data_IF_033419073514
#
_entry.id   IF_033419073514
#
_cell.length_a   1.000
_cell.length_b   1.000
_cell.length_c   1.000
_cell.angle_alpha   90.00
_cell.angle_beta   90.00
_cell.angle_gamma   90.00
#
_symmetry.space_group_name_H-M   'P 1'
#
loop_
_entity.id
_entity.type
_entity.pdbx_description
1 polymer ?
#
# COMPACT_ATOMS: atom_id res chain seq x y z
N UNK A 1 -23.13 2.02 -14.80
CA UNK A 1 -23.81 3.30 -15.45
C UNK A 1 -23.41 4.89 -15.46
N UNK A 2 -23.72 5.29 -14.10
CA UNK A 2 -22.97 6.38 -13.61
C UNK A 2 -21.68 6.86 -13.92
N UNK A 3 -20.76 5.79 -13.48
CA UNK A 3 -19.24 6.27 -13.64
C UNK A 3 -19.10 6.23 -14.88
N UNK A 4 -19.20 5.70 -16.38
CA UNK A 4 -18.61 5.42 -17.08
C UNK A 4 -19.11 6.82 -17.71
N UNK A 5 -20.57 7.56 -17.59
CA UNK A 5 -20.64 8.74 -18.00
C UNK A 5 -19.80 9.90 -17.41
N UNK A 6 -19.76 10.10 -16.13
CA UNK A 6 -18.53 10.76 -15.55
C UNK A 6 -17.19 10.67 -16.22
N UNK A 7 -16.42 9.41 -16.51
CA UNK A 7 -15.65 9.32 -17.17
C UNK A 7 -15.71 10.07 -18.98
N UNK A 8 -16.62 9.70 -19.59
CA UNK A 8 -17.20 10.69 -20.81
C UNK A 8 -17.04 12.12 -20.87
N UNK A 9 -18.18 12.36 -19.82
CA UNK A 9 -17.78 13.85 -19.01
C UNK A 9 -16.39 14.60 -18.60
N UNK A 10 -15.87 13.65 -18.25
CA UNK A 10 -14.48 14.27 -17.46
C UNK A 10 -13.48 14.46 -18.89
N UNK A 11 -13.08 13.40 -19.39
CA UNK A 11 -12.37 13.42 -20.64
C UNK A 11 -12.84 14.10 -21.71
N UNK A 12 -13.92 14.90 -21.91
CA UNK A 12 -14.31 15.87 -22.95
C UNK A 12 -14.11 17.43 -21.99
N UNK A 13 -13.90 17.30 -20.96
CA UNK A 13 -13.87 18.15 -19.94
C UNK A 13 -15.57 19.25 -19.32
N UNK A 14 -16.51 18.27 -19.27
CA UNK A 14 -17.31 18.76 -19.08
C UNK A 14 -18.21 18.46 -18.01
N UNK A 15 -17.14 18.30 -16.81
CA UNK A 15 -17.03 18.80 -15.93
C UNK A 15 -16.39 19.62 -14.89
N UNK A 16 -16.92 20.05 -13.71
CA UNK A 16 -16.21 21.19 -12.58
C UNK A 16 -14.93 20.10 -12.22
N UNK A 17 -13.50 20.96 -11.96
CA UNK A 17 -12.80 20.29 -11.52
C UNK A 17 -12.98 19.35 -10.11
N UNK A 18 -13.99 20.07 -9.12
CA UNK A 18 -13.99 19.13 -8.12
C UNK A 18 -14.65 17.85 -8.35
N UNK A 19 -15.28 17.58 -9.22
CA UNK A 19 -16.23 16.09 -10.54
C UNK A 19 -15.48 15.58 -11.23
N UNK A 20 -13.95 15.74 -11.52
CA UNK A 20 -13.05 15.65 -12.60
C UNK A 20 -12.94 14.11 -12.58
N UNK A 21 -12.89 12.91 -13.16
CA UNK A 21 -12.30 11.49 -12.84
C UNK A 21 -11.15 11.75 -13.20
N UNK A 22 -9.92 11.42 -11.97
CA UNK A 22 -8.24 11.22 -12.29
C UNK A 22 -8.31 10.47 -12.99
N UNK A 23 -6.88 10.25 -13.69
CA UNK A 23 -6.23 9.56 -13.90
C UNK A 23 -6.31 8.07 -13.35
N UNK A 24 -6.13 8.65 -12.07
CA UNK A 24 -5.34 7.10 -11.13
C UNK A 24 -6.59 6.38 -10.71
N UNK A 25 -8.06 6.89 -10.89
CA UNK A 25 -9.17 6.53 -10.90
C UNK A 25 -9.79 5.44 -12.59
N UNK A 26 -9.72 6.38 -13.42
CA UNK A 26 -9.70 5.67 -14.24
C UNK A 26 -8.95 3.86 -15.16
N UNK A 27 -7.97 4.28 -14.03
CA UNK A 27 -6.75 3.18 -14.36
C UNK A 27 -6.93 2.04 -13.71
N UNK A 28 -7.47 2.49 -12.15
CA UNK A 28 -7.65 1.25 -10.81
C UNK A 28 -9.60 0.63 -11.89
N UNK A 29 -10.05 1.89 -11.98
CA UNK A 29 -11.39 0.93 -12.65
C UNK A 29 -11.34 -0.13 -14.19
N UNK A 30 -10.79 0.46 -15.00
CA UNK A 30 -10.28 -0.66 -16.14
C UNK A 30 -9.79 -1.49 -16.02
N UNK A 31 -8.49 -1.54 -14.74
CA UNK A 31 -7.82 -2.77 -14.67
C UNK A 31 -8.56 -3.54 -13.80
N UNK A 32 -9.74 -3.26 -12.63
CA UNK A 32 -10.68 -4.36 -12.45
C UNK A 32 -11.71 -4.56 -12.94
N UNK A 33 -12.14 -4.12 -14.07
CA UNK A 33 -13.29 -4.49 -15.18
C UNK A 33 -12.54 -5.33 -16.25
N UNK A 34 -11.14 -5.00 -16.82
CA UNK A 34 -10.15 -5.80 -17.34
C UNK A 34 -9.99 -7.32 -16.95
N UNK A 35 -9.91 -7.66 -15.56
CA UNK A 35 -9.42 -9.17 -14.57
C UNK A 35 -10.83 -9.42 -14.62
N UNK A 36 -11.97 -8.53 -14.35
CA UNK A 36 -13.12 -9.55 -14.38
C UNK A 36 -14.00 -10.31 -15.56
N UNK A 37 -13.34 -9.59 -16.75
CA UNK A 37 -13.66 -10.09 -17.60
C UNK A 37 -13.06 -10.96 -18.15
N UNK A 38 -11.40 -11.33 -18.00
CA UNK A 38 -10.80 -11.99 -18.39
C UNK A 38 -10.34 -14.23 -17.27
N UNK A 39 -9.93 -13.63 -15.69
CA UNK A 39 -9.70 -14.32 -15.01
C UNK A 39 -10.40 -14.54 -14.40
N UNK A 40 -11.79 -13.27 -13.76
CA UNK A 40 -12.62 -14.35 -12.86
C UNK A 40 -13.23 -15.62 -12.95
N UNK A 41 -13.94 -16.56 -12.41
CA UNK A 41 -15.11 -17.32 -12.66
C UNK A 41 -16.45 -17.13 -13.39
N UNK A 42 -17.19 -16.97 -14.31
CA UNK A 42 -18.26 -16.83 -15.03
C UNK A 42 -19.22 -16.30 -14.30
N UNK A 43 -19.58 -16.52 -12.94
CA UNK A 43 -20.23 -16.06 -11.98
C UNK A 43 -20.04 -15.08 -11.66
N UNK A 44 -18.83 -14.42 -11.43
CA UNK A 44 -18.29 -13.19 -11.25
C UNK A 44 -17.88 -11.82 -11.87
N UNK A 45 -17.80 -12.63 -13.28
CA UNK A 45 -17.67 -11.71 -14.59
C UNK A 45 -18.51 -10.42 -14.54
N UNK A 46 -18.81 -10.13 -15.60
CA UNK A 46 -19.27 -9.03 -16.01
C UNK A 46 -20.92 -9.45 -16.11
N UNK A 47 -21.79 -8.83 -14.77
CA UNK A 47 -23.23 -8.54 -15.37
C UNK A 47 -23.81 -8.23 -16.83
N UNK A 48 -25.29 -9.49 -17.26
CA UNK A 48 -25.41 -8.05 -17.85
C UNK A 48 -25.75 -6.58 -18.43
N UNK A 49 -25.89 -6.12 -17.18
CA UNK A 49 -25.94 -4.59 -17.22
C UNK A 49 -24.65 -3.97 -17.91
N UNK A 50 -23.74 -4.25 -16.66
CA UNK A 50 -22.17 -4.34 -17.17
C UNK A 50 -22.11 -4.13 -18.66
N UNK A 51 -22.28 -5.35 -19.29
CA UNK A 51 -21.57 -5.86 -20.52
C UNK A 51 -22.78 -5.14 -21.64
N UNK A 52 -23.98 -4.84 -21.55
CA UNK A 52 -25.01 -3.46 -21.93
C UNK A 52 -24.19 -2.21 -22.02
N UNK A 53 -24.10 -1.87 -20.65
CA UNK A 53 -23.07 -0.73 -20.10
C UNK A 53 -21.90 -0.36 -21.33
N UNK A 54 -20.68 -1.53 -21.07
CA UNK A 54 -19.86 -1.48 -21.98
C UNK A 54 -19.79 -0.82 -23.45
N UNK A 55 -20.63 -1.97 -24.02
CA UNK A 55 -21.27 -1.77 -25.58
C UNK A 55 -22.01 -0.82 -25.64
N UNK A 56 -22.54 -0.01 -24.84
CA UNK A 56 -23.09 1.72 -25.26
C UNK A 56 -21.80 2.32 -25.60
N UNK A 57 -21.60 2.68 -23.85
CA UNK A 57 -19.87 3.12 -24.02
C UNK A 57 -18.70 3.56 -24.46
N UNK A 58 -18.12 2.16 -24.30
CA UNK A 58 -17.13 1.85 -25.26
C UNK A 58 -16.72 2.31 -26.35
N UNK A 59 -17.87 2.15 -27.45
CA UNK A 59 -17.19 3.18 -28.70
C UNK A 59 -16.88 4.68 -28.61
N UNK A 60 -17.84 5.43 -27.86
CA UNK A 60 -17.60 7.04 -27.14
C UNK A 60 -16.70 6.60 -26.49
N UNK A 61 -15.90 6.11 -25.43
CA UNK A 61 -14.69 6.19 -24.43
C UNK A 61 -13.38 6.02 -25.08
N UNK A 62 -13.27 4.81 -26.19
CA UNK A 62 -12.30 5.09 -26.95
C UNK A 62 -11.55 5.92 -28.18
N UNK A 63 -12.15 7.22 -27.85
CA UNK A 63 -12.21 8.21 -29.01
C UNK A 63 -11.22 9.42 -27.93
N UNK A 64 -11.82 8.99 -27.15
CA UNK A 64 -11.41 10.25 -25.90
C UNK A 64 -10.55 10.00 -24.86
N UNK A 65 -10.25 8.53 -24.73
CA UNK A 65 -9.49 8.29 -23.13
C UNK A 65 -8.36 8.07 -23.80
N UNK A 66 -7.17 8.66 -23.07
CA UNK A 66 -5.54 8.62 -23.16
C UNK A 66 -5.53 6.66 -23.69
N UNK A 67 -4.23 7.02 -24.29
CA UNK A 67 -3.53 5.60 -25.19
C UNK A 67 -3.73 4.17 -23.67
N UNK A 68 -3.19 5.00 -22.79
CA UNK A 68 -2.63 4.26 -21.78
C UNK A 68 -3.92 3.34 -20.99
N UNK A 69 -5.07 4.61 -20.76
CA UNK A 69 -6.11 3.88 -20.15
C UNK A 69 -6.63 2.86 -21.37
N UNK A 70 -6.87 2.89 -22.48
CA UNK A 70 -7.35 1.94 -23.59
C UNK A 70 -6.54 0.76 -23.04
N UNK A 71 -5.16 1.14 -23.05
CA UNK A 71 -4.60 -0.34 -23.05
C UNK A 71 -4.57 -0.76 -21.90
N UNK A 72 -5.28 -0.75 -20.75
CA UNK A 72 -5.73 -1.34 -19.21
C UNK A 72 -7.17 -1.67 -19.59
N UNK A 73 -7.91 -1.39 -20.52
CA UNK A 73 -9.25 -1.74 -20.20
C UNK A 73 -8.78 -2.80 -21.40
N UNK A 74 -8.57 -2.64 -22.36
CA UNK A 74 -8.64 -3.42 -23.53
C UNK A 74 -7.13 -3.96 -24.34
N UNK A 75 -5.93 -4.60 -22.99
CA UNK A 75 -4.89 -4.92 -23.47
C UNK A 75 -4.32 -5.61 -24.97
N UNK A 76 -5.66 -6.74 -25.40
CA UNK A 76 -5.42 -7.35 -26.01
C UNK A 76 -6.31 -7.01 -27.11
N UNK A 77 -7.23 -6.25 -27.42
CA UNK A 77 -8.00 -5.00 -28.23
C UNK A 77 -9.07 -6.05 -28.67
N UNK A 78 -9.80 -6.65 -27.82
CA UNK A 78 -10.69 -7.85 -28.19
C UNK A 78 -11.88 -7.64 -27.00
N UNK A 79 -11.79 -7.11 -25.80
CA UNK A 79 -12.31 -7.02 -24.65
C UNK A 79 -14.05 -6.41 -24.77
N UNK A 80 -13.19 -5.45 -25.49
CA UNK A 80 -14.76 -4.30 -25.41
C UNK A 80 -15.80 -4.37 -26.35
N UNK A 81 -15.22 -4.89 -27.34
CA UNK A 81 -16.43 -5.27 -28.40
C UNK A 81 -15.97 -4.80 -29.89
N UNK A 82 -15.19 -3.63 -29.64
CA UNK A 82 -14.54 -3.10 -30.69
C UNK A 82 -13.34 -3.33 -31.22
N UNK A 83 -12.81 -3.62 -31.67
CA UNK A 83 -11.38 -4.14 -32.23
C UNK A 83 -10.44 -2.96 -32.19
N UNK A 84 -9.41 -2.81 -31.50
CA UNK A 84 -8.85 -1.45 -31.51
C UNK A 84 -7.75 -2.25 -31.19
N UNK A 85 -6.13 -1.84 -32.23
CA UNK A 85 -4.90 -1.96 -32.16
C UNK A 85 -4.55 -1.26 -31.40
N UNK A 86 -5.10 -0.26 -30.58
CA UNK A 86 -4.25 1.16 -29.25
C UNK A 86 -3.55 -0.05 -28.10
N UNK A 87 -4.44 -0.82 -28.18
CA UNK A 87 -4.15 -1.82 -26.25
C UNK A 87 -3.22 -2.50 -26.98
N UNK A 88 -3.07 -3.72 -27.90
CA UNK A 88 -2.08 -4.59 -28.57
C UNK A 88 -0.77 -3.63 -28.66
N UNK A 89 -0.56 -2.16 -29.15
CA UNK A 89 0.28 -1.52 -29.96
C UNK A 89 1.08 -0.65 -28.79
N UNK A 90 0.12 -0.51 -27.65
CA UNK A 90 0.64 0.48 -26.55
C UNK A 90 2.14 -0.54 -26.01
N UNK A 91 3.12 0.66 -25.54
CA UNK A 91 4.23 0.30 -24.96
C UNK A 91 4.51 0.71 -23.96
N UNK A 92 3.83 1.92 -23.77
CA UNK A 92 4.27 3.09 -22.91
C UNK A 92 5.83 4.19 -23.01
N UNK A 93 5.64 5.43 -22.54
CA UNK A 93 6.51 6.39 -22.72
C UNK A 93 7.59 6.35 -22.14
N UNK A 94 8.67 5.66 -22.28
CA UNK A 94 9.96 5.23 -21.55
C UNK A 94 10.21 4.05 -21.11
N UNK A 95 11.67 4.14 -20.36
CA UNK A 95 11.98 2.62 -19.62
C UNK A 95 11.01 2.59 -18.59
N UNK A 96 10.90 3.40 -17.80
CA UNK A 96 10.05 2.83 -16.65
C UNK A 96 8.31 2.18 -17.09
N UNK A 97 7.47 3.24 -17.76
CA UNK A 97 6.71 2.75 -18.38
C UNK A 97 6.56 1.47 -18.69
N UNK A 98 8.02 1.60 -19.99
CA UNK A 98 7.65 -0.02 -20.75
C UNK A 98 7.71 -1.17 -19.87
N UNK A 99 8.48 -1.32 -18.90
CA UNK A 99 8.49 -2.03 -17.63
C UNK A 99 7.16 -2.37 -17.36
N UNK A 100 6.38 -1.40 -16.62
CA UNK A 100 5.28 -1.54 -15.87
C UNK A 100 4.31 -1.81 -16.76
N UNK A 101 4.10 -1.48 -18.27
CA UNK A 101 3.45 -1.66 -19.33
C UNK A 101 3.34 -3.06 -19.30
N UNK A 102 4.40 -3.96 -19.46
CA UNK A 102 5.20 -5.49 -19.71
C UNK A 102 4.21 -6.27 -18.69
N UNK A 103 4.40 -5.74 -17.07
CA UNK A 103 4.79 -6.19 -15.87
C UNK A 103 2.53 -6.23 -16.12
N UNK A 104 1.80 -5.06 -16.77
CA UNK A 104 1.07 -4.80 -16.33
C UNK A 104 0.21 -5.85 -17.68
N UNK A 105 0.34 -6.55 -18.73
CA UNK A 105 0.13 -7.17 -18.98
C UNK A 105 -0.19 -8.72 -18.56
N UNK A 106 0.87 -9.19 -17.98
CA UNK A 106 0.91 -10.31 -16.89
C UNK A 106 -0.30 -9.86 -15.85
N UNK A 107 -0.31 -9.12 -15.24
CA UNK A 107 -1.43 -8.57 -14.34
C UNK A 107 -2.72 -8.59 -14.58
N UNK A 108 -2.81 -7.99 -16.02
CA UNK A 108 -4.56 -7.88 -16.32
C UNK A 108 -4.89 -8.99 -16.91
N UNK A 109 -4.23 -10.11 -17.14
CA UNK A 109 -4.54 -11.59 -17.61
C UNK A 109 -5.04 -12.26 -16.55
N UNK A 110 -4.51 -11.62 -15.25
CA UNK A 110 -4.99 -12.47 -14.08
C UNK A 110 -3.25 -13.30 -13.56
N UNK A 111 -2.34 -12.83 -14.06
CA UNK A 111 -1.03 -13.62 -13.67
C UNK A 111 -0.45 -12.85 -12.51
N UNK A 112 0.74 -13.43 -11.64
CA UNK A 112 1.57 -13.20 -10.77
C UNK A 112 3.02 -12.77 -11.57
N UNK A 113 3.72 -11.78 -10.47
CA UNK A 113 4.92 -11.46 -10.57
C UNK A 113 5.93 -12.22 -9.43
N UNK A 114 7.36 -11.83 -10.02
CA UNK A 114 7.97 -12.36 -9.31
C UNK A 114 8.45 -11.27 -8.40
N UNK A 115 9.07 -11.79 -7.11
CA UNK A 115 9.55 -11.26 -6.33
C UNK A 115 10.49 -9.97 -6.82
N UNK A 116 12.20 -9.91 -7.32
CA UNK A 116 12.52 -9.08 -8.12
C UNK A 116 11.83 -7.92 -8.58
N UNK A 117 10.69 -8.65 -9.90
CA UNK A 117 10.12 -8.04 -10.16
C UNK A 117 9.65 -6.59 -9.96
N UNK A 118 8.57 -7.17 -8.90
CA UNK A 118 8.33 -6.34 -8.24
C UNK A 118 8.98 -5.10 -7.66
N UNK A 119 10.15 -6.03 -7.01
CA UNK A 119 11.12 -4.65 -6.02
C UNK A 119 11.56 -3.73 -6.84
N UNK A 120 12.17 -4.11 -8.19
CA UNK A 120 12.58 -3.53 -9.42
C UNK A 120 11.70 -2.22 -9.95
N UNK A 121 10.63 -3.04 -9.97
CA UNK A 121 9.33 -1.58 -10.79
C UNK A 121 9.54 -0.76 -9.63
N UNK A 122 9.18 -1.16 -8.53
CA UNK A 122 8.97 -0.14 -7.02
C UNK A 122 9.88 0.88 -7.00
N UNK A 123 11.25 0.34 -7.22
CA UNK A 123 11.64 1.18 -6.77
C UNK A 123 12.74 2.13 -8.12
N UNK A 124 12.39 1.81 -9.51
CA UNK A 124 11.90 2.32 -11.10
C UNK A 124 11.03 4.15 -10.44
N UNK A 125 9.76 3.70 -10.13
CA UNK A 125 8.45 4.43 -10.25
C UNK A 125 8.28 5.20 -8.89
N UNK A 126 9.07 4.64 -7.98
CA UNK A 126 9.01 5.97 -6.69
C UNK A 126 10.36 6.04 -6.25
N UNK A 127 10.23 7.77 -5.71
CA UNK A 127 9.13 8.23 -4.98
C UNK A 127 8.07 8.79 -6.38
N UNK A 128 7.15 9.12 -6.36
CA UNK A 128 6.13 10.44 -6.82
C UNK A 128 7.33 11.76 -6.74
N UNK A 129 7.04 12.27 -7.08
CA UNK A 129 7.56 13.74 -7.64
C UNK A 129 6.73 14.44 -7.57
N UNK A 130 6.57 15.48 -6.61
CA UNK A 130 5.40 16.03 -6.83
C UNK A 130 5.46 17.73 -7.28
N UNK A 131 4.59 17.66 -8.77
CA UNK A 131 4.18 18.43 -9.88
C UNK A 131 5.74 19.06 -11.05
N UNK A 132 6.27 17.46 -11.64
CA UNK A 132 6.68 17.30 -12.96
C UNK A 132 6.53 15.91 -13.52
N UNK A 133 6.21 15.65 -14.18
CA UNK A 133 5.96 14.60 -15.22
C UNK A 133 6.33 13.68 -14.58
N UNK A 134 5.01 12.57 -14.41
CA UNK A 134 5.77 11.80 -12.53
C UNK A 134 6.70 10.46 -14.23
N UNK A 135 7.62 9.94 -13.61
CA UNK A 135 8.22 9.15 -14.30
C UNK A 135 7.12 8.00 -14.85
N UNK A 136 6.04 7.64 -14.85
CA UNK A 136 4.89 7.02 -14.72
C UNK A 136 3.44 7.65 -14.80
N UNK A 137 2.63 6.97 -15.64
CA UNK A 137 1.47 7.57 -15.37
C UNK A 137 0.51 6.77 -14.47
N UNK A 138 -0.25 7.80 -13.65
CA UNK A 138 -0.96 7.82 -12.35
C UNK A 138 -2.10 6.82 -13.22
N UNK A 139 -2.59 6.36 -14.36
CA UNK A 139 -3.71 5.70 -14.47
C UNK A 139 -2.68 4.09 -14.33
N UNK A 140 -1.24 4.03 -15.57
CA UNK A 140 -0.84 2.87 -15.08
C UNK A 140 -0.26 2.02 -13.99
N UNK A 141 -0.29 3.26 -13.59
CA UNK A 141 0.84 3.13 -11.63
C UNK A 141 -0.42 2.41 -11.04
N UNK A 142 -1.88 3.07 -10.61
CA UNK A 142 -3.07 2.73 -10.37
C UNK A 142 -3.40 1.46 -10.75
N UNK A 143 -3.59 1.19 -11.70
CA UNK A 143 -3.79 -0.40 -12.84
C UNK A 143 -2.83 -1.40 -11.94
N UNK A 144 -1.76 -1.03 -11.92
CA UNK A 144 -1.07 -2.27 -11.65
C UNK A 144 -1.63 -2.41 -9.97
N UNK A 145 -1.14 -1.55 -9.19
CA UNK A 145 -1.92 -1.78 -7.23
C UNK A 145 -2.73 -2.67 -7.73
N UNK A 146 -4.00 -2.07 -8.03
CA UNK A 146 -5.80 -2.65 -8.26
C UNK A 146 -5.76 -3.85 -9.05
N UNK A 147 -4.82 -3.63 -10.05
CA UNK A 147 -5.12 -5.39 -10.90
C UNK A 147 -4.30 -6.27 -9.49
N UNK A 148 -3.38 -6.06 -8.79
CA UNK A 148 -2.66 -6.91 -8.67
C UNK A 148 -3.14 -7.60 -6.39
N UNK A 149 -3.86 -6.59 -6.49
CA UNK A 149 -5.23 -6.61 -5.55
C UNK A 149 -6.32 -7.75 -6.26
N UNK A 150 -6.92 -7.40 -6.85
CA UNK A 150 -7.59 -7.92 -8.14
C UNK A 150 -7.18 -9.85 -8.17
N UNK A 151 -5.78 -9.90 -8.49
CA UNK A 151 -5.30 -11.09 -8.74
C UNK A 151 -5.42 -11.89 -7.15
N UNK A 152 -5.48 -11.52 -6.04
CA UNK A 152 -4.96 -11.75 -4.89
C UNK A 152 -3.39 -12.41 -4.55
N UNK A 153 -2.53 -11.24 -3.63
CA UNK A 153 -1.35 -11.23 -4.07
C UNK A 153 -0.98 -12.72 -3.04
N UNK A 154 -0.26 -13.08 -3.83
CA UNK A 154 0.80 -14.59 -3.76
C UNK A 154 2.37 -13.65 -2.54
N UNK A 155 2.49 -14.63 -1.33
CA UNK A 155 3.14 -14.53 -0.25
C UNK A 155 4.72 -14.13 -1.21
N UNK A 156 4.76 -14.28 -2.71
CA UNK A 156 6.44 -13.80 -3.20
C UNK A 156 5.59 -12.20 -3.30
N UNK A 157 5.19 -12.00 -3.58
CA UNK A 157 4.55 -10.18 -4.35
C UNK A 157 4.53 -9.73 -2.63
N UNK A 158 3.58 -10.16 -1.77
CA UNK A 158 3.36 -9.25 -0.84
C UNK A 158 5.11 -9.36 0.33
N UNK A 159 5.84 -10.33 0.35
CA UNK A 159 6.92 -9.52 0.49
C UNK A 159 8.22 -8.82 -0.28
N UNK A 160 7.70 -9.00 -1.83
CA UNK A 160 8.56 -8.08 -2.29
C UNK A 160 8.10 -6.42 -1.99
N UNK A 161 6.83 -6.67 -1.78
CA UNK A 161 5.98 -5.12 -1.08
C UNK A 161 6.64 -4.27 -0.28
N UNK A 162 6.68 -5.68 0.90
CA UNK A 162 7.18 -5.63 2.27
C UNK A 162 8.65 -5.39 2.43
N UNK A 163 9.64 -5.64 1.74
CA UNK A 163 11.19 -5.53 1.63
C UNK A 163 11.41 -4.24 0.44
N UNK A 164 10.54 -3.88 -0.42
CA UNK A 164 10.90 -3.46 -1.21
C UNK A 164 11.96 -1.71 -1.13
N UNK A 165 11.67 -1.24 0.01
CA UNK A 165 12.59 0.05 0.39
C UNK A 165 13.31 -0.03 1.92
N UNK A 166 13.69 -1.32 2.29
CA UNK A 166 14.47 -1.48 3.63
C UNK A 166 15.94 -0.68 3.91
N UNK A 167 16.18 -0.38 2.45
CA UNK A 167 17.37 0.02 2.29
C UNK A 167 17.61 1.40 2.38
N UNK A 168 16.07 2.19 2.47
CA UNK A 168 15.82 3.60 2.61
C UNK A 168 16.07 3.84 4.12
N UNK A 169 16.19 2.60 4.82
CA UNK A 169 16.31 3.26 6.63
C UNK A 169 17.60 3.31 7.12
N UNK A 170 18.54 3.20 6.17
CA UNK A 170 19.97 4.04 6.66
C UNK A 170 20.39 5.09 5.77
N UNK A 171 19.86 5.31 4.75
CA UNK A 171 20.32 6.80 4.05
C UNK A 171 19.76 7.98 4.76
N UNK A 172 18.74 7.99 6.02
CA UNK A 172 18.44 8.77 6.49
C UNK A 172 19.15 9.39 7.71
N UNK A 173 20.78 8.88 7.51
CA UNK A 173 22.27 9.10 8.01
C UNK A 173 22.63 10.34 7.54
N UNK A 174 22.44 10.68 6.35
CA UNK A 174 23.10 11.14 5.44
C UNK A 174 22.59 12.51 5.04
N UNK A 175 23.21 14.11 5.75
CA UNK A 175 22.84 15.09 5.60
C UNK A 175 22.74 15.66 3.83
N UNK A 176 21.86 16.56 3.65
CA UNK A 176 21.81 16.99 2.22
C UNK A 176 22.21 16.82 1.00
N UNK A 177 22.98 16.24 0.56
CA UNK A 177 24.26 15.89 -0.30
C UNK A 177 23.44 15.22 -1.59
N UNK A 178 22.97 15.98 -2.76
CA UNK A 178 22.45 16.03 -3.70
C UNK A 178 22.97 15.27 -4.63
N UNK A 179 23.96 14.67 -4.14
CA UNK A 179 25.03 14.14 -6.03
C UNK A 179 26.13 12.70 -5.55
N UNK A 180 25.28 11.87 -4.65
CA UNK A 180 26.12 10.33 -4.51
C UNK A 180 24.74 9.25 -4.43
N UNK A 181 24.51 9.19 -5.18
CA UNK A 181 23.47 7.88 -5.62
C UNK A 181 23.85 6.40 -5.77
N UNK A 182 24.79 6.01 -5.71
CA UNK A 182 25.83 5.01 -5.88
C UNK A 182 26.58 4.29 -4.85
N UNK A 183 26.52 4.79 -3.69
CA UNK A 183 26.46 3.75 -2.10
C UNK A 183 25.78 2.43 -1.91
N UNK A 184 25.90 1.08 -2.79
CA UNK A 184 25.20 0.39 -2.55
C UNK A 184 25.77 -0.17 -0.48
N UNK A 185 25.63 0.63 0.05
CA UNK A 185 26.10 0.08 1.34
C UNK A 185 24.01 -0.51 2.04
N UNK A 186 23.63 -1.60 2.13
CA UNK A 186 22.65 -2.19 2.66
C UNK A 186 22.81 -1.97 3.81
N UNK A 187 22.11 -0.43 4.25
CA UNK A 187 21.75 -0.10 5.92
C UNK A 187 20.93 -0.94 6.27
N UNK A 188 20.99 -1.41 7.27
CA UNK A 188 20.47 -2.52 8.24
C UNK A 188 19.40 -1.04 9.48
N UNK A 189 18.29 -1.65 9.57
CA UNK A 189 17.60 -1.13 10.71
C UNK A 189 18.16 -0.61 12.08
N UNK A 190 18.47 0.60 12.35
CA UNK A 190 19.53 0.61 13.65
C UNK A 190 18.77 -0.47 15.08
N UNK A 191 19.46 -0.82 16.26
CA UNK A 191 19.21 -1.86 16.66
C UNK A 191 19.07 -1.43 17.89
N UNK A 192 18.44 -1.61 18.39
CA UNK A 192 18.18 -0.95 20.27
C UNK A 192 18.60 -2.00 21.32
N UNK A 193 19.39 -1.43 22.40
CA UNK A 193 19.83 -2.38 23.49
C UNK A 193 18.68 -2.63 24.44
N UNK A 194 17.53 -3.40 24.09
CA UNK A 194 16.29 -3.52 24.77
C UNK A 194 16.32 -5.16 25.10
N UNK A 195 15.94 -5.84 26.32
CA UNK A 195 15.28 -7.23 26.36
C UNK A 195 14.51 -8.01 24.93
N UNK A 196 13.41 -6.75 24.48
CA UNK A 196 12.68 -7.56 24.04
C UNK A 196 11.49 -5.99 23.47
N UNK A 197 11.35 -6.05 21.97
CA UNK A 197 10.44 -5.33 21.18
C UNK A 197 9.65 -5.65 20.44
N UNK A 198 8.21 -4.81 20.67
CA UNK A 198 6.69 -5.17 20.00
C UNK A 198 6.76 -3.90 19.06
N UNK A 199 6.51 -4.49 17.83
CA UNK A 199 5.94 -3.65 16.33
C UNK A 199 4.60 -3.59 16.92
N UNK A 200 3.99 -2.28 16.60
CA UNK A 200 2.75 -2.20 16.58
C UNK A 200 2.32 -2.11 14.76
N UNK A 201 1.98 -2.56 13.53
CA UNK A 201 1.30 -2.38 12.81
C UNK A 201 0.03 -2.32 12.25
N UNK A 202 -0.88 -1.52 12.96
CA UNK A 202 -1.65 -1.36 12.37
C UNK A 202 -2.44 -0.85 11.49
N UNK A 203 -3.78 -1.29 11.01
CA UNK A 203 -4.34 0.04 9.25
C UNK A 203 -4.17 1.05 9.61
N UNK A 204 -2.82 1.78 8.71
CA UNK A 204 -2.84 3.08 8.28
C UNK A 204 -4.13 4.41 8.28
N UNK A 205 -4.84 3.46 7.31
CA UNK A 205 -6.27 4.03 7.21
C UNK A 205 -7.13 4.29 8.26
N UNK A 206 -6.59 4.12 9.81
CA UNK A 206 -7.40 5.10 10.08
C UNK A 206 -8.81 4.42 10.98
N UNK A 207 -9.47 4.79 11.52
CA UNK A 207 -10.49 4.39 12.67
C UNK A 207 -11.88 5.56 12.73
N UNK A 208 -12.71 5.14 11.86
CA UNK A 208 -14.13 6.68 12.19
C UNK A 208 -15.27 5.85 13.18
N UNK A 209 -14.80 4.74 13.71
CA UNK A 209 -15.97 4.18 14.67
C UNK A 209 -15.70 3.70 16.13
N UNK A 210 -14.60 3.57 16.12
CA UNK A 210 -14.36 3.02 17.49
C UNK A 210 -12.67 3.94 17.65
N UNK A 211 -12.74 3.69 19.06
CA UNK A 211 -11.64 4.14 19.79
C UNK A 211 -9.73 3.59 19.91
N UNK A 212 -9.29 3.36 19.47
CA UNK A 212 -7.57 3.04 18.96
C UNK A 212 -6.92 2.64 20.53
N UNK A 213 -6.99 1.69 21.38
CA UNK A 213 -6.47 1.25 22.26
C UNK A 213 -5.00 1.61 21.88
N UNK A 214 -4.21 1.14 21.14
CA UNK A 214 -2.78 0.93 20.62
C UNK A 214 -2.27 1.62 21.36
N UNK A 215 -2.25 3.13 21.28
CA UNK A 215 -1.44 3.87 22.36
C UNK A 215 -1.39 3.41 23.68
N UNK A 216 -2.39 2.99 23.92
CA UNK A 216 -2.76 3.06 25.62
C UNK A 216 -1.94 1.44 25.82
N UNK A 217 -2.32 0.47 24.92
CA UNK A 217 -1.71 -0.54 25.08
C UNK A 217 0.07 -0.10 25.02
N UNK A 218 0.38 0.60 24.47
CA UNK A 218 2.01 0.76 24.08
C UNK A 218 2.79 0.92 25.82
N UNK A 219 1.73 2.32 26.14
CA UNK A 219 1.99 3.08 27.10
C UNK A 219 2.05 2.60 28.39
N UNK A 220 1.09 0.85 28.62
CA UNK A 220 0.88 0.39 29.73
C UNK A 220 2.26 -0.62 29.53
N UNK A 221 2.69 -1.40 28.67
CA UNK A 221 3.39 -2.10 28.18
C UNK A 221 4.99 -1.33 28.38
N UNK A 222 5.33 -0.10 27.93
CA UNK A 222 6.53 0.52 28.59
C UNK A 222 6.51 0.59 29.99
N UNK A 223 5.52 1.09 30.60
CA UNK A 223 5.65 0.73 32.41
C UNK A 223 6.09 -0.49 32.82
N UNK A 224 5.90 -1.46 32.34
CA UNK A 224 6.31 -2.65 32.70
C UNK A 224 7.55 -3.40 31.95
N UNK A 225 8.36 -2.15 31.39
CA UNK A 225 9.46 -2.66 31.06
C UNK A 225 9.84 -3.34 29.70
N UNK A 226 8.87 -3.55 29.19
CA UNK A 226 8.49 -3.75 27.64
C UNK A 226 8.55 -2.53 26.61
N UNK A 227 9.65 -2.73 25.91
CA UNK A 227 10.06 -1.61 24.62
C UNK A 227 8.62 -1.49 23.46
N UNK A 228 8.01 -0.43 23.08
CA UNK A 228 6.70 -0.52 22.25
C UNK A 228 7.12 0.03 20.31
N UNK A 229 7.38 -0.25 19.99
CA UNK A 229 7.53 0.76 18.38
C UNK A 229 6.16 0.68 17.86
N UNK A 230 5.25 1.71 17.70
CA UNK A 230 4.08 2.09 16.75
C UNK A 230 4.58 2.56 15.68
N UNK A 231 3.90 2.28 14.67
CA UNK A 231 4.10 2.93 13.06
C UNK A 231 2.90 3.22 12.24
N UNK A 232 2.87 4.05 11.78
CA UNK A 232 1.75 4.67 10.82
C UNK A 232 1.96 5.64 9.97
N UNK A 233 0.90 6.52 9.82
CA UNK A 233 0.77 7.87 9.13
C UNK A 233 -0.04 8.55 9.41
N UNK A 234 -0.24 10.33 9.21
CA UNK A 234 -1.09 10.92 9.45
C UNK A 234 -2.86 11.01 8.85
N UNK A 235 -2.74 10.62 7.57
CA UNK A 235 -3.51 10.38 7.34
C UNK A 235 -3.42 9.01 5.94
N UNK A 236 -4.56 8.60 6.19
CA UNK A 236 -4.59 7.57 4.55
C UNK A 236 -5.99 7.26 4.11
N UNK A 237 -6.26 7.13 2.64
CA UNK A 237 -7.56 6.48 2.28
C UNK A 237 -7.53 4.69 2.52
N UNK A 238 -8.58 4.47 2.05
CA UNK A 238 -9.87 4.90 1.91
C UNK A 238 -10.79 5.72 3.09
N UNK A 239 -10.16 5.34 4.21
CA UNK A 239 -11.20 5.59 5.62
C UNK A 239 -10.86 6.74 6.19
N UNK A 240 -10.04 7.50 5.90
CA UNK A 240 -9.54 9.17 6.34
C UNK A 240 -10.07 8.82 7.80
N UNK A 241 -9.57 7.71 9.09
CA UNK A 241 -9.89 7.54 9.91
C UNK A 241 -9.09 8.23 10.67
N UNK A 242 -9.46 8.73 12.45
CA UNK A 242 -8.37 9.05 13.26
C UNK A 242 -7.45 7.97 13.52
N UNK A 243 -5.93 7.83 13.63
CA UNK A 243 -4.68 7.44 13.33
C UNK A 243 -3.80 7.66 14.97
N UNK A 244 -2.93 6.90 14.78
CA UNK A 244 -1.99 6.80 16.40
C UNK A 244 -1.35 8.57 16.10
N UNK A 245 -1.37 9.05 14.89
CA UNK A 245 0.01 9.96 14.67
C UNK A 245 -1.64 11.08 14.79
N UNK A 246 -2.30 11.38 14.73
CA UNK A 246 -3.56 12.32 14.80
C UNK A 246 -3.50 12.45 16.17
N UNK A 247 -3.27 11.51 16.87
CA UNK A 247 -3.75 11.04 18.37
C UNK A 247 -2.88 11.64 19.09
N UNK A 248 -1.31 11.67 18.66
CA UNK A 248 0.02 11.84 19.08
C UNK A 248 -0.04 13.59 18.94
N UNK A 249 0.03 13.79 17.67
CA UNK A 249 0.33 15.49 17.50
C UNK A 249 -0.90 16.29 18.18
N UNK A 250 -2.36 15.52 18.87
CA UNK A 250 -2.99 16.43 19.46
C UNK A 250 -2.64 15.92 20.45
N UNK A 251 -1.52 15.24 21.25
CA UNK A 251 -1.32 15.58 22.54
C UNK A 251 -0.03 16.04 22.86
N UNK A 252 0.10 16.86 21.44
CA UNK A 252 1.75 17.61 21.59
C UNK A 252 3.25 16.72 21.30
N UNK A 253 2.74 15.46 21.36
CA UNK A 253 3.93 14.64 21.07
C UNK A 253 4.92 15.07 20.09
N UNK A 254 6.82 14.47 19.33
CA UNK A 254 7.11 15.05 18.19
C UNK A 254 6.43 13.72 17.30
N UNK A 255 6.46 13.38 16.70
CA UNK A 255 5.72 12.46 15.26
C UNK A 255 7.10 12.67 14.15
N UNK A 256 8.04 13.55 14.36
CA UNK A 256 9.06 13.74 13.31
C UNK A 256 10.09 12.94 14.06
N UNK A 257 10.22 12.03 14.05
CA UNK A 257 11.31 11.05 14.98
C UNK A 257 12.26 9.83 13.31
N UNK A 258 13.04 9.98 13.51
CA UNK A 258 13.84 9.26 12.52
C UNK A 258 13.87 7.98 13.18
N UNK A 259 14.49 6.92 12.51
CA UNK A 259 14.51 5.42 13.15
C UNK A 259 15.78 5.59 14.22
N UNK A 260 16.74 6.64 14.07
CA UNK A 260 17.89 6.56 15.09
C UNK A 260 17.41 7.31 16.13
N UNK A 261 16.39 8.73 16.32
CA UNK A 261 15.74 8.86 17.01
C UNK A 261 15.07 7.70 17.87
N UNK A 262 13.98 7.43 17.35
CA UNK A 262 13.15 6.36 18.01
C UNK A 262 14.25 5.08 18.90
N UNK A 263 15.03 4.59 18.33
CA UNK A 263 15.74 3.80 19.20
C UNK A 263 16.48 4.20 20.20
N UNK A 264 16.82 5.76 20.41
CA UNK A 264 17.30 6.03 21.55
C UNK A 264 15.94 6.23 22.60
N UNK A 265 14.98 6.61 22.12
CA UNK A 265 13.82 6.63 23.22
C UNK A 265 13.28 5.34 23.84
N UNK A 266 13.39 4.03 22.15
CA UNK A 266 13.31 2.49 23.03
C UNK A 266 14.25 2.13 24.36
N UNK A 267 15.56 2.69 24.00
CA UNK A 267 16.59 2.45 25.28
C UNK A 267 16.18 3.26 26.71
N UNK A 268 15.18 4.46 26.38
CA UNK A 268 14.98 5.11 28.02
C UNK A 268 14.23 4.13 28.52
N UNK A 269 14.62 4.00 30.02
CA UNK A 269 13.85 3.01 30.38
C UNK A 269 12.49 4.27 30.77
N UNK A 270 12.71 5.32 31.09
CA UNK A 270 11.26 6.29 31.50
C UNK A 270 10.29 6.52 30.68
N UNK A 271 10.97 6.44 29.10
CA UNK A 271 10.16 6.16 27.81
C UNK A 271 9.48 5.19 27.54
N UNK A 272 10.16 3.85 26.89
CA UNK A 272 10.51 3.12 26.27
C UNK A 272 9.09 2.46 25.52
N UNK A 273 8.70 3.62 24.65
CA UNK A 273 8.23 3.79 23.43
C UNK A 273 8.27 4.34 22.34
N UNK A 274 8.21 4.27 21.31
CA UNK A 274 8.61 5.24 20.03
C UNK A 274 7.44 4.98 19.26
N UNK A 275 6.56 6.10 18.46
CA UNK A 275 6.28 6.26 17.44
C UNK A 275 6.94 6.66 16.02
N UNK A 276 7.23 5.91 14.52
CA UNK A 276 7.26 6.68 13.41
C UNK A 276 6.84 6.23 12.22
N UNK A 277 6.36 7.59 12.01
CA UNK A 277 5.65 8.08 10.78
C UNK A 277 6.12 7.35 9.61
N UNK A 278 5.63 6.99 8.64
CA UNK A 278 5.69 6.33 7.31
C UNK A 278 6.98 7.59 6.45
N UNK A 279 6.50 8.41 6.28
CA UNK A 279 7.06 9.66 5.61
C UNK A 279 8.68 9.38 6.43
N UNK A 280 8.85 9.61 7.67
CA UNK A 280 10.48 9.04 8.32
C UNK A 280 10.99 8.35 7.88
N UNK A 281 10.46 6.71 7.97
CA UNK A 281 11.02 5.80 7.71
C UNK A 281 10.99 5.40 6.06
N UNK A 282 10.10 5.70 5.01
CA UNK A 282 9.62 5.02 3.66
C UNK A 282 9.42 6.36 3.14
N UNK A 283 9.76 7.25 2.63
CA UNK A 283 9.72 8.47 1.94
C UNK A 283 8.92 7.87 0.49
N UNK A 284 9.76 7.05 0.04
CA UNK A 284 8.91 6.43 -1.12
C UNK A 284 7.40 6.25 -1.32
N UNK A 285 7.30 5.04 -0.23
CA UNK A 285 5.76 4.74 0.47
C UNK A 285 5.01 5.71 0.39
N UNK A 286 5.29 6.23 1.29
CA UNK A 286 4.46 7.67 1.66
C UNK A 286 4.63 8.66 0.87
N UNK A 287 5.01 8.77 -0.19
CA UNK A 287 4.34 9.78 -1.48
C UNK A 287 3.45 9.05 -2.80
N UNK A 288 2.79 7.35 -2.43
CA UNK A 288 1.68 7.36 -2.74
C UNK A 288 0.30 7.73 -1.79
N UNK A 289 0.57 8.92 -0.90
CA UNK A 289 -0.54 8.56 -0.33
C UNK A 289 -1.43 9.64 -1.09
N UNK A 290 -1.66 10.77 -1.64
CA UNK A 290 -1.96 11.57 -3.26
C UNK A 290 -2.72 10.50 -4.12
N UNK A 291 -1.47 9.42 -4.77
CA UNK A 291 -2.35 8.31 -5.44
C UNK A 291 -3.04 7.44 -4.89
N UNK A 292 -3.30 7.01 -3.74
CA UNK A 292 -4.38 6.18 -2.84
C UNK A 292 -5.73 6.76 -2.74
N UNK A 293 -5.44 8.29 -2.08
CA UNK A 293 -6.47 9.28 -1.99
C UNK A 293 -7.43 9.25 -3.65
N UNK A 294 -6.63 9.19 -4.39
CA UNK A 294 -8.05 8.92 -5.64
C UNK A 294 -8.41 7.43 -5.94
N UNK A 295 -7.56 6.75 -5.73
CA UNK A 295 -8.04 5.45 -5.84
C UNK A 295 -8.93 4.87 -4.97
N UNK A 296 -8.63 5.09 -3.92
CA UNK A 296 -10.25 4.66 -2.59
C UNK A 296 -10.20 3.27 -2.72
N UNK A 297 -8.95 2.57 -2.98
CA UNK A 297 -9.17 1.38 -2.42
C UNK A 297 -8.08 0.70 -1.83
N UNK A 298 -7.59 -0.49 -1.18
CA UNK A 298 -6.56 -0.96 -0.05
C UNK A 298 -5.74 -1.53 -1.88
N UNK A 299 -4.13 -1.04 -1.56
CA UNK A 299 -3.58 -1.90 -2.52
C UNK A 299 -2.75 -3.01 -1.72
N UNK A 300 -1.61 -3.39 -2.52
CA UNK A 300 -0.83 -4.70 -1.84
C UNK A 300 0.08 -3.87 -0.45
N UNK A 301 0.21 -2.97 -0.75
CA UNK A 301 0.71 -1.86 -0.28
C UNK A 301 0.09 -1.76 1.40
N UNK A 302 -0.72 -2.00 1.50
CA UNK A 302 -1.50 -1.72 2.77
C UNK A 302 -1.53 -3.12 3.59
N UNK A 303 -1.28 -4.12 2.80
CA UNK A 303 -1.09 -5.19 3.72
C UNK A 303 0.27 -5.17 3.90
N UNK A 304 1.43 -5.16 3.38
CA UNK A 304 2.79 -4.98 3.43
C UNK A 304 3.31 -3.87 4.47
N UNK A 305 2.62 -2.76 4.74
CA UNK A 305 3.13 -1.70 5.25
C UNK A 305 3.04 -2.03 6.84
N UNK A 306 2.27 -2.97 7.19
CA UNK A 306 1.58 -3.48 8.34
C UNK A 306 3.02 -4.34 9.39
N UNK A 307 3.70 -4.73 8.22
CA UNK A 307 4.51 -6.00 8.89
C UNK A 307 6.14 -5.16 8.41
N UNK A 308 6.82 -4.07 9.78
CA UNK A 308 7.41 -3.19 9.41
C UNK A 308 8.75 -3.34 10.56
N UNK A 309 10.40 -3.81 10.34
CA UNK A 309 10.89 -3.53 11.53
C UNK A 309 12.24 -2.50 11.32
N UNK A 310 11.57 -1.18 11.47
CA UNK A 310 12.37 0.36 10.96
C UNK A 310 13.01 0.04 12.40
N UNK A 311 13.02 -0.51 13.64
CA UNK A 311 13.82 -0.31 14.73
C UNK A 311 14.30 -1.65 15.10
N UNK A 312 15.72 -2.46 15.16
CA UNK A 312 15.45 -3.65 15.87
C UNK A 312 16.10 -3.93 17.21
N UNK A 313 15.69 -4.97 18.06
CA UNK A 313 16.06 -5.16 19.37
C UNK A 313 17.15 -6.03 18.62
N UNK A 314 18.63 -6.04 20.47
CA UNK A 314 19.32 -7.20 20.47
C UNK A 314 18.39 -8.05 21.10
N UNK A 315 17.47 -8.05 21.75
CA UNK A 315 15.93 -9.67 22.16
C UNK A 315 15.48 -9.60 21.67
N UNK A 316 14.48 -10.03 22.10
CA UNK A 316 13.21 -10.66 21.20
C UNK A 316 12.60 -9.65 20.91
N UNK A 317 12.43 -9.97 19.69
CA UNK A 317 11.22 -8.94 18.78
C UNK A 317 9.49 -9.73 17.99
N UNK A 318 9.08 -8.96 18.37
CA UNK A 318 7.08 -9.46 18.38
C UNK A 318 7.11 -8.41 17.28
N UNK A 319 5.80 -8.74 16.54
CA UNK A 319 4.92 -7.77 15.69
C UNK A 319 3.36 -8.38 16.19
N UNK A 320 2.95 -7.20 16.36
CA UNK A 320 1.34 -7.41 16.11
C UNK A 320 0.43 -6.46 15.28
N UNK A 321 0.29 -7.21 14.34
CA UNK A 321 -0.90 -6.60 13.42
C UNK A 321 -2.19 -6.99 13.40
N UNK A 322 -3.15 -5.58 12.89
CA UNK A 322 -4.02 -5.50 12.85
C UNK A 322 -5.29 -5.73 11.25
N UNK A 323 -6.18 -6.34 11.18
CA UNK A 323 -6.39 -6.81 9.78
C UNK A 323 -8.08 -6.57 9.77
N UNK A 324 -8.46 -6.24 8.51
CA UNK A 324 -10.37 -6.51 8.16
C UNK A 324 -10.65 -7.65 7.05
N UNK A 325 -10.12 -8.04 6.24
CA UNK A 325 -10.21 -8.80 5.50
C UNK A 325 -9.91 -10.06 5.85
N UNK A 326 -11.18 -11.19 5.83
CA UNK A 326 -10.37 -13.02 5.94
C UNK A 326 -9.61 -13.01 4.85
N UNK A 327 -8.52 -14.20 5.47
CA UNK A 327 -7.55 -14.17 4.45
C UNK A 327 -6.20 -13.51 4.48
N UNK A 328 -6.09 -12.65 5.17
CA UNK A 328 -5.19 -12.01 5.14
C UNK A 328 -4.07 -12.35 6.64
N UNK A 329 -4.80 -13.30 6.97
CA UNK A 329 -4.06 -13.88 8.31
C UNK A 329 -2.53 -14.25 8.32
N UNK A 330 -3.16 -15.69 7.06
CA UNK A 330 -1.80 -16.51 6.92
C UNK A 330 -0.71 -15.38 6.12
N UNK A 331 -1.37 -14.59 4.84
CA UNK A 331 -0.09 -13.79 4.37
C UNK A 331 0.70 -12.94 5.78
N UNK A 332 -0.09 -11.88 6.44
CA UNK A 332 0.71 -11.30 7.40
C UNK A 332 1.97 -12.23 8.63
N UNK A 333 1.09 -13.26 8.94
CA UNK A 333 2.04 -14.01 9.77
C UNK A 333 3.29 -14.49 8.58
N UNK A 334 2.97 -15.26 7.48
CA UNK A 334 4.35 -14.90 6.91
C UNK A 334 5.10 -13.90 6.66
N UNK A 335 4.42 -12.99 6.39
CA UNK A 335 6.03 -11.74 6.34
C UNK A 335 6.49 -11.80 7.75
N UNK A 336 5.54 -11.55 8.63
CA UNK A 336 6.50 -11.73 9.95
C UNK A 336 7.62 -12.82 10.07
N UNK A 337 6.95 -14.14 9.73
CA UNK A 337 8.45 -14.83 9.88
C UNK A 337 9.61 -15.02 8.63
N UNK A 338 9.34 -13.98 7.53
CA UNK A 338 10.08 -13.38 6.62
C UNK A 338 11.10 -11.95 7.28
N UNK A 339 10.31 -11.41 8.15
CA UNK A 339 11.26 -10.72 9.06
C UNK A 339 11.94 -11.09 10.07
N UNK A 340 11.55 -12.44 10.29
CA UNK A 340 12.53 -13.01 11.16
C UNK A 340 12.43 -12.73 12.68
N UNK A 341 11.21 -12.18 13.39
CA UNK A 341 10.69 -11.75 14.60
C UNK A 341 10.50 -13.37 15.24
N UNK A 342 10.93 -13.35 16.73
CA UNK A 342 10.58 -14.08 17.51
C UNK A 342 9.21 -14.88 17.39
N UNK A 343 8.55 -13.82 17.53
CA UNK A 343 6.83 -14.21 17.39
C UNK A 343 6.01 -13.49 16.78
N UNK A 344 4.77 -13.21 16.09
CA UNK A 344 3.80 -12.94 15.32
C UNK A 344 2.29 -12.83 15.83
N UNK A 345 1.74 -11.76 16.16
CA UNK A 345 0.34 -12.05 16.13
C UNK A 345 -0.53 -11.20 15.22
N UNK A 346 -1.80 -11.68 14.78
CA UNK A 346 -2.84 -11.24 13.75
C UNK A 346 -3.66 -11.13 14.25
N UNK A 347 -4.29 -10.21 14.45
CA UNK A 347 -5.91 -9.84 15.14
C UNK A 347 -7.01 -8.88 13.98
N UNK A 348 -7.88 -9.93 13.56
CA UNK A 348 -8.87 -9.68 12.83
C UNK A 348 -9.62 -8.43 13.96
N UNK A 349 -9.51 -7.19 13.29
CA UNK A 349 -10.39 -5.95 13.38
C UNK A 349 -12.13 -6.62 13.17
N UNK A 350 -12.56 -6.84 14.00
CA UNK A 350 -14.01 -6.83 14.05
C UNK A 350 -14.53 -5.80 14.80
N UNK A 351 -16.18 -5.68 15.05
CA UNK A 351 -16.61 -4.26 15.66
C UNK A 351 -15.99 -3.83 17.06
N UNK A 352 -15.10 -4.64 17.61
CA UNK A 352 -14.89 -4.34 19.23
C UNK A 352 -12.89 -4.60 19.29
N UNK A 353 -12.03 -3.54 19.94
CA UNK A 353 -11.12 -3.76 20.85
C UNK A 353 -9.79 -4.73 20.76
N UNK A 354 -8.73 -3.80 20.85
CA UNK A 354 -7.49 -5.05 20.63
C UNK A 354 -7.22 -4.85 22.49
N UNK A 355 -8.45 -4.79 23.11
CA UNK A 355 -8.30 -5.30 24.86
C UNK A 355 -8.47 -7.11 24.85
N UNK A 356 -7.41 -6.96 25.94
CA UNK A 356 -7.51 -8.44 26.10
C UNK A 356 -8.69 -8.25 27.51
N UNK A 357 -9.89 -7.87 27.11
CA UNK A 357 -10.93 -7.63 27.87
C UNK A 357 -12.17 -8.16 27.63
N UNK A 358 -12.83 -9.35 27.38
CA UNK A 358 -14.27 -10.08 26.75
C UNK A 358 -14.41 -9.60 25.55
N UNK A 359 -14.88 -10.66 24.67
CA UNK A 359 -15.69 -10.59 23.39
C UNK A 359 -14.51 -11.09 21.91
N UNK A 360 -14.80 -12.20 21.47
CA UNK A 360 -14.67 -12.74 20.62
C UNK A 360 -13.31 -12.06 19.64
N UNK A 361 -12.12 -11.82 20.35
CA UNK A 361 -10.81 -12.10 19.79
C UNK A 361 -10.33 -13.11 18.22
N UNK A 362 -11.01 -13.10 16.99
CA UNK A 362 -9.95 -13.83 16.37
C UNK A 362 -8.33 -13.49 16.24
N UNK A 363 -7.50 -14.59 17.21
CA UNK A 363 -5.83 -14.05 17.07
C UNK A 363 -5.60 -15.03 16.76
N UNK A 364 -4.58 -14.93 15.60
CA UNK A 364 -3.61 -16.17 15.31
C UNK A 364 -1.73 -15.70 15.64
N UNK A 365 -1.74 -16.94 16.05
CA UNK A 365 -0.28 -16.70 16.74
C UNK A 365 1.17 -17.64 16.28
N UNK A 366 1.89 -16.54 16.33
CA UNK A 366 2.91 -17.74 15.53
C UNK A 366 4.30 -17.23 16.51
N UNK A 367 5.10 -18.40 17.12
CA UNK A 367 5.79 -18.12 17.95
C UNK A 367 7.46 -18.85 17.34
N UNK A 368 8.60 -18.43 17.38
CA UNK A 368 9.49 -19.44 16.52
C UNK A 368 9.92 -20.25 17.48
#
# INVERSE_FOLDING_TARGET
MRNLIDFLLSAKGELKDEQEVSKAQLGAFFAAMAIRANSFPEATQWSEGETRAMNRFWPLLVRVLPPEVIFIADPEGTMMGVMSSIGPQYGGNGIAEMRLVGDLREVLAGGHLGFDEIQSLLRDVLPLEDGMLGRVSESLLSAFLIGQRMNRETDRELKAYCLAFDDELGNLLSFPTFYIRFSFIKCSPPVADVRSLTHYGEPYDGNTRYFRSTLFVAAVRACYGESCLLHGVEWMSPKGGVTEEQMLNFMGANTHLSPLQAKTLLEDENIGFAYISQREAHPSLYSLVALREHIKKRSPIATAEKVQQFVKARGKEAIVSGFYHEGYEDPLLMLMRRRGVDSGLVVKVWNLHLVLGSFCIHAFLYIK
#
